data_IF_421040228084
#
_entry.id   IF_421040228084
#
_cell.length_a   1.000
_cell.length_b   1.000
_cell.length_c   1.000
_cell.angle_alpha   90.00
_cell.angle_beta   90.00
_cell.angle_gamma   90.00
#
_symmetry.space_group_name_H-M   'P 1'
#
loop_
_entity.id
_entity.type
_entity.pdbx_description
1 polymer ?
#
# COMPACT_ATOMS: atom_id res chain seq x y z
N UNK A 1 -18.05 9.92 22.71
CA UNK A 1 -18.54 8.53 22.65
C UNK A 1 -16.67 8.21 22.26
N UNK A 2 -16.53 7.30 23.24
CA UNK A 2 -15.38 6.79 22.94
C UNK A 2 -15.44 5.21 21.87
N UNK A 3 -14.41 5.41 20.51
CA UNK A 3 -15.15 4.34 20.04
C UNK A 3 -13.85 2.97 20.56
N UNK A 4 -13.94 2.14 20.46
CA UNK A 4 -13.21 0.95 20.90
C UNK A 4 -12.41 0.69 19.79
N UNK A 5 -10.37 0.59 20.28
CA UNK A 5 -10.02 0.04 19.37
C UNK A 5 -10.25 -1.11 18.34
N UNK A 6 -9.99 -1.10 17.36
CA UNK A 6 -10.65 -2.01 16.77
C UNK A 6 -9.72 -3.79 17.31
N UNK A 7 -9.98 -4.70 17.69
CA UNK A 7 -8.99 -6.00 17.34
C UNK A 7 -8.80 -7.35 16.99
N UNK A 8 -7.93 -7.30 15.94
CA UNK A 8 -7.93 -8.38 14.99
C UNK A 8 -7.41 -9.42 15.38
N UNK A 9 -7.21 -10.26 14.80
CA UNK A 9 -6.31 -11.57 15.86
C UNK A 9 -5.16 -12.03 14.78
N UNK A 10 -5.43 -11.59 13.59
CA UNK A 10 -4.20 -11.35 12.55
C UNK A 10 -4.33 -10.49 11.49
N UNK A 11 -3.06 -10.79 10.91
CA UNK A 11 -3.07 -9.71 9.56
C UNK A 11 -4.34 -9.89 8.57
N UNK A 12 -4.58 -11.17 8.56
CA UNK A 12 -5.50 -11.73 7.56
C UNK A 12 -6.66 -11.16 7.88
N UNK A 13 -7.41 -11.22 9.27
CA UNK A 13 -8.43 -10.97 10.01
C UNK A 13 -8.21 -9.07 9.60
N UNK A 14 -7.47 -8.27 10.25
CA UNK A 14 -7.20 -6.76 10.08
C UNK A 14 -7.43 -6.70 8.27
N UNK A 15 -6.92 -7.09 7.13
CA UNK A 15 -7.62 -7.10 5.86
C UNK A 15 -8.76 -7.40 5.70
N UNK A 16 -9.16 -8.75 6.16
CA UNK A 16 -10.66 -9.38 6.03
C UNK A 16 -11.42 -7.98 6.55
N UNK A 17 -11.34 -7.41 7.67
CA UNK A 17 -12.36 -5.69 7.79
C UNK A 17 -12.36 -4.98 6.61
N UNK A 18 -10.66 -4.51 6.45
CA UNK A 18 -10.64 -3.62 5.03
C UNK A 18 -11.54 -3.73 4.24
N UNK A 19 -11.51 -5.40 3.55
CA UNK A 19 -11.82 -5.70 2.50
C UNK A 19 -13.32 -5.70 2.64
N UNK A 20 -14.22 -5.78 3.94
CA UNK A 20 -15.79 -5.51 4.22
C UNK A 20 -15.83 -4.22 4.12
N UNK A 21 -14.45 -3.23 4.56
CA UNK A 21 -15.10 -1.66 4.21
C UNK A 21 -15.52 -1.51 2.81
N UNK A 22 -14.58 -1.91 1.84
CA UNK A 22 -14.62 -1.61 0.52
C UNK A 22 -15.54 -2.47 -0.76
N UNK A 23 -16.76 -2.87 0.52
CA UNK A 23 -17.47 -3.37 -0.29
C UNK A 23 -18.27 -5.18 -0.63
N UNK A 24 -17.07 -5.69 0.22
CA UNK A 24 -16.53 -7.31 0.42
C UNK A 24 -15.82 -8.07 -0.70
N UNK A 25 -15.72 -9.13 -0.78
CA UNK A 25 -14.75 -10.34 -1.11
C UNK A 25 -15.16 -10.20 -3.06
N UNK A 26 -16.66 -10.10 -3.61
CA UNK A 26 -16.93 -10.11 -4.76
C UNK A 26 -16.03 -9.04 -5.47
N UNK A 27 -16.29 -7.09 -5.26
CA UNK A 27 -15.70 -6.27 -5.56
C UNK A 27 -14.64 -5.92 -5.33
N UNK A 28 -13.73 -6.30 -4.43
CA UNK A 28 -12.23 -6.46 -4.12
C UNK A 28 -11.38 -7.74 -4.93
N UNK A 29 -11.78 -9.10 -4.93
CA UNK A 29 -11.35 -9.48 -6.00
C UNK A 29 -11.21 -9.41 -7.18
N UNK A 30 -12.27 -8.99 -7.97
CA UNK A 30 -12.66 -8.43 -9.02
C UNK A 30 -11.51 -7.59 -9.52
N UNK A 31 -10.93 -6.71 -8.45
CA UNK A 31 -10.26 -5.66 -8.60
C UNK A 31 -8.77 -6.32 -8.57
N UNK A 32 -8.56 -7.47 -7.73
CA UNK A 32 -6.98 -7.79 -7.47
C UNK A 32 -6.84 -9.27 -8.72
N UNK A 33 -7.97 -9.29 -9.21
CA UNK A 33 -7.72 -11.00 -10.54
C UNK A 33 -9.23 -10.63 -11.39
N UNK A 34 -8.85 -9.46 -12.21
CA UNK A 34 -9.49 -9.30 -13.44
C UNK A 34 -9.82 -9.85 -14.24
N UNK A 35 -8.77 -11.27 -14.49
CA UNK A 35 -9.63 -11.97 -15.50
C UNK A 35 -9.90 -12.92 -15.22
N UNK A 36 -9.96 -13.64 -13.63
CA UNK A 36 -11.11 -14.26 -13.29
C UNK A 36 -12.54 -13.78 -12.95
N UNK A 37 -13.42 -14.89 -13.02
CA UNK A 37 -14.28 -14.83 -13.21
C UNK A 37 -15.00 -14.28 -11.07
N UNK A 38 -16.26 -13.83 -11.33
CA UNK A 38 -16.20 -12.65 -9.85
C UNK A 38 -16.32 -13.80 -8.95
N UNK A 39 -16.89 -14.87 -8.99
CA UNK A 39 -17.11 -15.98 -8.20
C UNK A 39 -15.81 -16.66 -7.50
N UNK A 40 -14.81 -16.75 -8.27
CA UNK A 40 -13.54 -17.60 -8.27
C UNK A 40 -12.66 -16.67 -7.64
N UNK A 41 -13.02 -14.91 -8.50
CA UNK A 41 -12.13 -14.30 -7.57
C UNK A 41 -11.93 -13.92 -5.80
N UNK A 42 -13.47 -13.69 -5.66
CA UNK A 42 -14.25 -13.98 -4.51
C UNK A 42 -13.68 -15.22 -3.25
N UNK A 43 -13.88 -16.24 -4.29
CA UNK A 43 -12.89 -17.60 -3.19
C UNK A 43 -11.49 -17.19 -3.28
N UNK A 44 -11.15 -16.95 -4.30
CA UNK A 44 -9.72 -16.87 -3.82
C UNK A 44 -8.92 -16.01 -3.13
N UNK A 45 -9.20 -14.54 -2.73
CA UNK A 45 -9.86 -14.00 -1.75
C UNK A 45 -9.58 -14.49 -0.61
N UNK A 46 -10.80 -15.13 -0.31
CA UNK A 46 -10.95 -15.89 1.44
C UNK A 46 -10.30 -16.63 1.53
N UNK A 47 -9.91 -17.47 0.58
CA UNK A 47 -8.50 -18.07 1.05
C UNK A 47 -7.58 -17.86 1.34
N UNK A 48 -7.23 -16.50 0.23
CA UNK A 48 -5.70 -15.65 0.82
C UNK A 48 -6.45 -15.17 2.10
N UNK A 49 -7.53 -14.82 2.83
CA UNK A 49 -7.23 -13.80 4.24
C UNK A 49 -7.79 -15.24 5.26
N UNK A 50 -7.78 -16.35 4.57
CA UNK A 50 -8.10 -17.71 5.57
C UNK A 50 -6.45 -17.57 6.22
N UNK A 51 -5.78 -17.83 7.78
CA UNK A 51 -4.59 -18.04 8.04
C UNK A 51 -4.48 -19.30 7.89
N UNK A 52 -5.44 -20.21 8.33
CA UNK A 52 -5.60 -21.68 7.83
C UNK A 52 -4.77 -22.44 6.54
N UNK A 53 -5.31 -21.49 5.46
CA UNK A 53 -5.24 -21.85 3.94
C UNK A 53 -3.39 -21.78 3.46
N UNK A 54 -3.41 -22.24 2.55
CA UNK A 54 -1.91 -21.85 1.74
C UNK A 54 -1.64 -20.96 1.02
N UNK A 55 -2.95 -20.64 0.80
CA UNK A 55 -2.68 -19.82 -0.35
C UNK A 55 -2.86 -17.95 0.48
N UNK A 56 -1.83 -16.82 -0.19
CA UNK A 56 -1.94 -15.98 0.50
C UNK A 56 -1.78 -14.73 -0.40
N UNK A 57 -1.74 -13.47 0.10
CA UNK A 57 -1.87 -12.35 -1.01
C UNK A 57 -0.65 -12.30 -0.63
N UNK A 58 0.00 -11.51 -2.16
CA UNK A 58 1.03 -10.68 -2.22
C UNK A 58 1.19 -9.27 -1.87
N UNK A 59 2.74 -8.90 -1.23
CA UNK A 59 2.35 -7.74 -0.72
C UNK A 59 2.10 -6.84 -1.18
N UNK A 60 2.30 -6.37 -2.55
CA UNK A 60 1.46 -5.73 -3.40
C UNK A 60 -0.12 -5.64 -2.92
N UNK A 61 -0.43 -6.90 -3.39
CA UNK A 61 -2.11 -6.76 -3.30
C UNK A 61 -2.51 -6.37 -2.17
N UNK A 62 -1.79 -6.89 -0.60
CA UNK A 62 -2.07 -6.41 0.43
C UNK A 62 -1.90 -4.58 0.57
N UNK A 63 -0.90 -4.06 0.24
CA UNK A 63 -0.59 -3.00 0.28
C UNK A 63 -1.94 -2.68 -0.70
N UNK A 64 -2.18 -2.83 -1.65
CA UNK A 64 -3.45 -1.74 -2.31
C UNK A 64 -4.50 -1.95 -1.50
N UNK A 65 -5.37 -3.16 -1.36
CA UNK A 65 -5.87 -2.85 -0.06
C UNK A 65 -5.80 -2.08 0.99
N UNK A 66 -5.30 -1.96 1.63
CA UNK A 66 -4.93 -1.09 2.74
C UNK A 66 -4.98 0.53 1.68
N UNK A 67 -4.74 0.32 0.70
CA UNK A 67 -4.75 2.21 0.21
C UNK A 67 -5.87 2.05 -0.35
N UNK A 68 -6.69 1.22 -0.63
CA UNK A 68 -7.96 1.49 -0.83
C UNK A 68 -8.78 1.52 0.53
N UNK A 69 -8.72 1.22 1.24
CA UNK A 69 -9.32 1.36 2.51
C UNK A 69 -9.12 2.70 3.43
N UNK A 70 -7.99 3.01 3.43
CA UNK A 70 -7.90 4.35 3.63
C UNK A 70 -8.33 5.76 2.83
N UNK A 71 -8.52 5.55 1.54
CA UNK A 71 -9.30 6.15 0.36
C UNK A 71 -10.44 6.30 0.80
N UNK A 72 -10.87 5.32 1.37
CA UNK A 72 -12.51 4.95 1.72
C UNK A 72 -13.02 5.54 2.73
N UNK A 73 -11.69 5.83 3.70
CA UNK A 73 -12.03 6.30 5.32
C UNK A 73 -11.71 5.45 5.95
N UNK A 74 -11.36 4.12 5.98
CA UNK A 74 -11.22 2.79 6.82
C UNK A 74 -9.72 2.69 7.35
N UNK A 75 -9.21 3.39 8.51
CA UNK A 75 -7.74 3.31 9.06
C UNK A 75 -7.84 2.40 10.02
N UNK A 76 -8.41 1.69 10.52
CA UNK A 76 -8.42 0.86 11.92
C UNK A 76 -7.43 -0.37 11.19
N UNK A 77 -7.53 -1.26 10.06
CA UNK A 77 -6.96 -2.04 10.01
C UNK A 77 -5.34 -2.08 9.48
N UNK A 78 -4.68 -0.79 9.34
CA UNK A 78 -3.14 -0.48 8.74
C UNK A 78 -3.16 0.33 10.17
N UNK A 79 -3.47 1.07 11.05
CA UNK A 79 -3.12 1.18 12.52
C UNK A 79 -2.65 0.22 13.19
N UNK A 80 -3.58 -1.22 13.24
CA UNK A 80 -3.88 -2.20 14.13
C UNK A 80 -3.02 -3.21 13.85
N UNK A 81 -2.10 -2.61 12.38
CA UNK A 81 -0.58 -4.23 12.02
C UNK A 81 0.60 -2.67 12.49
N UNK A 82 0.25 -1.96 12.04
CA UNK A 82 1.58 -1.20 12.65
C UNK A 82 1.77 -0.96 14.20
N UNK A 83 0.57 -1.17 14.69
CA UNK A 83 0.70 -0.96 16.47
C UNK A 83 1.30 -2.30 16.76
N UNK A 84 1.37 -3.32 15.80
CA UNK A 84 1.48 -4.86 16.32
C UNK A 84 3.44 -4.73 16.24
N UNK A 85 3.78 -3.93 15.69
CA UNK A 85 5.50 -4.03 15.03
C UNK A 85 6.18 -2.47 16.32
N UNK A 86 5.31 -1.95 16.37
CA UNK A 86 5.42 -0.67 17.45
C UNK A 86 5.67 0.55 16.81
N UNK A 87 5.17 0.57 15.75
CA UNK A 87 4.46 2.19 15.36
C UNK A 87 3.22 2.43 15.33
N UNK A 88 3.42 4.08 15.29
CA UNK A 88 1.71 4.95 15.98
C UNK A 88 1.77 5.48 14.58
N UNK A 89 0.88 5.17 13.81
CA UNK A 89 0.66 6.22 12.07
C UNK A 89 -0.24 6.71 11.90
N UNK A 90 -0.89 7.74 10.90
CA UNK A 90 -1.50 8.69 10.95
C UNK A 90 -1.69 8.78 9.49
N UNK A 91 -3.16 9.04 8.68
CA UNK A 91 -2.73 9.51 7.02
C UNK A 91 -2.67 10.39 7.07
N UNK A 92 -1.78 10.43 6.09
CA UNK A 92 -0.94 11.81 5.07
C UNK A 92 -2.16 12.61 4.31
N UNK A 93 -1.44 13.83 5.00
CA UNK A 93 -2.87 15.00 4.25
C UNK A 93 -2.51 15.06 2.93
N UNK A 94 -2.99 16.00 2.05
CA UNK A 94 -2.97 15.97 0.74
C UNK A 94 -1.83 17.15 0.60
N UNK A 95 -1.72 17.92 2.01
CA UNK A 95 -0.57 19.06 1.63
C UNK A 95 0.39 18.24 1.64
N UNK A 96 0.55 17.51 3.05
CA UNK A 96 2.24 16.80 2.99
C UNK A 96 2.52 15.71 2.29
N UNK A 97 1.45 14.91 1.35
CA UNK A 97 1.88 14.53 0.37
C UNK A 97 2.33 15.30 -0.49
N UNK A 98 1.85 16.45 -1.28
CA UNK A 98 2.14 17.37 -2.12
C UNK A 98 3.56 17.75 -1.37
N UNK A 99 4.21 18.16 -0.35
CA UNK A 99 5.49 18.65 0.13
C UNK A 99 6.38 17.43 0.20
N UNK A 100 5.95 16.37 0.08
CA UNK A 100 6.76 15.32 0.21
C UNK A 100 7.17 14.62 -1.58
N UNK A 101 5.80 15.04 -2.12
CA UNK A 101 6.29 14.22 -3.54
C UNK A 101 7.34 15.94 -4.79
N UNK A 102 7.14 17.22 -3.34
CA UNK A 102 7.83 18.30 -4.10
C UNK A 102 9.17 17.95 -3.93
N UNK A 103 9.52 17.23 -2.29
CA UNK A 103 11.39 16.83 -2.09
C UNK A 103 11.65 16.44 -3.21
N UNK A 104 10.76 15.20 -2.98
CA UNK A 104 11.45 13.85 -4.51
C UNK A 104 11.53 14.49 -5.03
N UNK A 105 10.88 15.21 -6.14
CA UNK A 105 11.46 15.65 -7.39
C UNK A 105 12.40 16.85 -7.05
N UNK A 106 12.85 17.48 -6.60
CA UNK A 106 13.99 18.27 -6.26
C UNK A 106 15.21 17.66 -5.52
N UNK A 107 15.10 16.71 -5.07
CA UNK A 107 16.36 15.53 -5.06
C UNK A 107 16.75 15.02 -6.48
N UNK A 108 15.78 13.98 -7.00
CA UNK A 108 15.61 13.91 -7.94
C UNK A 108 16.48 14.57 -9.55
N UNK A 109 15.85 15.99 -9.63
CA UNK A 109 16.80 16.86 -10.05
C UNK A 109 18.23 17.42 -10.19
N UNK A 110 18.39 17.28 -8.82
CA UNK A 110 19.70 17.46 -8.07
C UNK A 110 20.63 16.34 -8.69
N UNK A 111 20.32 15.23 -8.65
CA UNK A 111 20.69 14.13 -8.73
C UNK A 111 21.50 13.72 -10.13
N UNK A 112 20.03 14.17 -10.84
CA UNK A 112 20.50 14.00 -12.41
C UNK A 112 21.23 15.27 -13.25
N UNK A 113 21.18 16.46 -12.52
CA UNK A 113 22.13 17.36 -12.29
C UNK A 113 23.38 17.24 -12.61
N UNK A 114 23.78 16.47 -11.19
CA UNK A 114 25.34 16.33 -10.86
C UNK A 114 25.77 15.04 -11.56
N UNK A 115 24.83 14.03 -12.42
CA UNK A 115 25.38 12.99 -12.92
C UNK A 115 25.99 13.68 -14.78
N UNK A 116 24.83 14.71 -15.01
CA UNK A 116 25.41 15.03 -16.38
C UNK A 116 26.62 16.18 -16.12
N UNK A 117 26.93 16.70 -15.25
CA UNK A 117 28.11 16.90 -14.83
C UNK A 117 29.02 16.62 -14.64
N UNK A 118 28.95 15.01 -14.05
CA UNK A 118 29.93 14.38 -14.51
C UNK A 118 30.28 13.47 -15.90
N UNK A 119 29.07 13.15 -16.44
CA UNK A 119 29.46 12.88 -17.91
C UNK A 119 29.92 14.11 -18.37
N UNK A 120 29.77 15.43 -18.64
CA UNK A 120 30.87 16.42 -18.91
C UNK A 120 31.74 16.27 -18.76
N UNK A 121 32.09 16.09 -17.96
CA UNK A 121 33.99 15.96 -17.41
C UNK A 121 34.19 14.45 -17.71
N UNK A 122 34.00 14.10 -17.94
CA UNK A 122 34.30 12.43 -18.62
C UNK A 122 34.33 12.77 -20.08
N UNK A 123 33.57 13.17 -20.34
CA UNK A 123 33.48 13.55 -22.03
C UNK A 123 35.05 14.43 -22.05
N UNK A 124 34.92 15.94 -21.56
CA UNK A 124 36.29 16.53 -22.19
C UNK A 124 37.59 15.86 -21.39
N UNK A 125 37.18 15.13 -20.41
CA UNK A 125 38.68 13.92 -20.68
C UNK A 125 39.01 12.95 -21.56
N UNK A 126 37.81 13.01 -22.18
CA UNK A 126 38.23 11.75 -23.33
C UNK A 126 38.72 12.47 -24.53
N UNK A 127 38.48 14.02 -24.87
CA UNK A 127 38.34 14.13 -26.01
C UNK A 127 40.17 15.38 -26.18
N UNK A 128 40.54 14.65 -25.42
CA UNK A 128 42.14 14.64 -25.42
C UNK A 128 43.18 13.63 -26.25
#
# INVERSE_FOLDING_TARGET
MQAELPFYESPEDALRAAVQALGGSKKVGSILWRDKGVDNASRLLHDCLNPTRAEKLELSQAMLILSMSKEAGCHAPFEWMAAQIGYDVKPITKAEDVDRLTTVIEQSTKTLADALSRMERIQAGQGR
#
